data_IF_703333253525
#
_entry.id   IF_703333253525
#
_cell.length_a   1.000
_cell.length_b   1.000
_cell.length_c   1.000
_cell.angle_alpha   90.00
_cell.angle_beta   90.00
_cell.angle_gamma   90.00
#
_symmetry.space_group_name_H-M   'P 1'
#
loop_
_entity.id
_entity.type
_entity.pdbx_description
1 polymer ?
#
# COMPACT_ATOMS: atom_id res chain seq x y z
N UNK A 1 6.77 12.87 -3.36
CA UNK A 1 7.98 11.19 -3.39
C UNK A 1 8.26 11.25 -5.07
N UNK A 2 9.69 11.36 -5.28
CA UNK A 2 10.23 10.97 -6.39
C UNK A 2 9.46 9.64 -7.28
N UNK A 3 9.53 9.45 -8.43
CA UNK A 3 9.18 8.16 -9.23
C UNK A 3 10.02 6.92 -8.34
N UNK A 4 11.65 7.12 -8.52
CA UNK A 4 12.42 6.56 -8.06
C UNK A 4 11.83 5.67 -6.90
N UNK A 5 11.63 6.46 -5.98
CA UNK A 5 11.57 6.28 -4.63
C UNK A 5 10.33 4.80 -4.46
N UNK A 6 9.41 5.53 -4.96
CA UNK A 6 8.05 5.11 -5.48
C UNK A 6 8.66 3.25 -5.69
N UNK A 7 9.14 3.40 -7.06
CA UNK A 7 9.63 1.77 -7.73
C UNK A 7 10.55 1.00 -7.03
N UNK A 8 11.29 1.47 -5.48
CA UNK A 8 12.61 0.70 -4.39
C UNK A 8 11.77 0.52 -3.52
N UNK A 9 10.44 0.96 -3.28
CA UNK A 9 9.44 0.90 -2.57
C UNK A 9 8.73 -0.39 -2.48
N UNK A 10 8.25 -0.42 -4.02
CA UNK A 10 7.24 -1.18 -4.27
C UNK A 10 8.02 -2.89 -4.51
N UNK A 11 9.56 -2.66 -5.35
CA UNK A 11 10.27 -3.56 -4.85
C UNK A 11 10.33 -4.34 -4.07
N UNK A 12 10.65 -3.80 -2.88
CA UNK A 12 11.11 -4.15 -1.49
C UNK A 12 9.91 -4.27 -1.09
N UNK A 13 8.48 -4.48 -1.08
CA UNK A 13 7.10 -4.75 -0.54
C UNK A 13 6.34 -5.36 -1.05
N UNK A 14 6.71 -5.41 -2.67
CA UNK A 14 5.84 -5.92 -3.73
C UNK A 14 5.23 -7.44 -3.52
N UNK A 15 6.36 -8.34 -3.72
CA UNK A 15 5.98 -9.78 -2.95
C UNK A 15 5.51 -9.92 -1.69
N UNK A 16 5.75 -9.59 -1.06
CA UNK A 16 4.36 -9.40 0.40
C UNK A 16 3.37 -9.37 0.44
N UNK A 17 2.96 -8.08 -0.62
CA UNK A 17 1.37 -7.60 -0.98
C UNK A 17 0.87 -7.89 -1.87
N UNK A 18 1.54 -8.82 -2.87
CA UNK A 18 0.53 -9.41 -3.49
C UNK A 18 0.06 -9.97 -3.21
N UNK A 19 -0.86 -10.19 -3.69
CA UNK A 19 -2.12 -11.32 -3.58
C UNK A 19 -2.49 -12.60 -4.72
N UNK A 20 -2.18 -13.93 -4.39
CA UNK A 20 -2.74 -14.39 -5.28
C UNK A 20 -3.82 -14.28 -6.55
N UNK A 21 -3.39 -14.51 -7.73
CA UNK A 21 -4.70 -14.72 -8.50
C UNK A 21 -5.64 -15.99 -8.49
N UNK A 22 -6.69 -15.47 -8.44
CA UNK A 22 -7.81 -16.13 -8.89
C UNK A 22 -8.56 -16.26 -9.74
N UNK A 23 -9.34 -17.23 -10.52
CA UNK A 23 -10.24 -17.37 -11.32
C UNK A 23 -11.50 -16.47 -11.65
N UNK A 24 -12.10 -15.95 -10.69
CA UNK A 24 -13.00 -15.20 -10.84
C UNK A 24 -12.76 -13.85 -10.40
N UNK A 25 -12.19 -13.17 -9.81
CA UNK A 25 -11.44 -11.47 -10.06
C UNK A 25 -10.21 -11.17 -9.93
N UNK A 26 -9.59 -10.79 -10.72
CA UNK A 26 -7.77 -9.94 -10.54
C UNK A 26 -7.55 -9.22 -9.44
N UNK A 27 -7.00 -9.61 -8.57
CA UNK A 27 -6.38 -8.64 -7.19
C UNK A 27 -5.99 -7.55 -7.60
N UNK A 28 -6.09 -6.82 -6.79
CA UNK A 28 -5.81 -5.42 -6.96
C UNK A 28 -4.39 -5.49 -7.14
N UNK A 29 -3.15 -4.89 -7.68
CA UNK A 29 -2.01 -4.93 -8.08
C UNK A 29 -1.33 -4.55 -6.55
N UNK A 30 0.00 -5.40 -6.32
CA UNK A 30 0.83 -4.39 -5.40
C UNK A 30 1.03 -2.79 -5.55
N UNK A 31 1.18 -2.49 -6.46
CA UNK A 31 1.46 -0.82 -6.97
C UNK A 31 -0.06 -0.03 -6.75
N UNK A 32 -0.90 -0.82 -7.08
CA UNK A 32 -2.23 0.26 -6.78
C UNK A 32 -2.51 0.29 -5.31
N UNK A 33 -2.16 -1.13 -4.56
CA UNK A 33 -2.19 -0.86 -3.16
C UNK A 33 -1.06 -0.28 -2.50
N UNK A 34 0.29 0.00 -3.21
CA UNK A 34 1.41 0.67 -2.15
C UNK A 34 0.45 2.08 -2.57
N UNK A 35 -0.26 2.33 -3.70
CA UNK A 35 -0.53 3.93 -4.34
C UNK A 35 -1.38 4.05 -2.95
N UNK A 36 -2.75 3.80 -2.71
CA UNK A 36 -3.32 4.16 -2.65
C UNK A 36 -2.95 3.90 -0.79
N UNK A 37 -2.20 3.26 -0.21
CA UNK A 37 -1.73 3.67 1.20
C UNK A 37 -0.64 4.88 1.51
N UNK A 38 -0.29 4.63 0.28
CA UNK A 38 0.65 6.54 0.37
C UNK A 38 -0.50 7.22 0.33
N UNK A 39 -1.16 6.99 -0.74
CA UNK A 39 -2.01 8.57 -0.31
C UNK A 39 -3.09 8.70 0.95
N UNK A 40 -3.39 7.54 1.37
CA UNK A 40 -3.82 7.91 2.75
C UNK A 40 -3.40 8.67 3.81
N UNK A 41 -1.77 7.41 3.66
CA UNK A 41 -0.85 8.95 4.52
C UNK A 41 -0.40 9.82 4.51
N UNK A 42 -0.35 10.33 3.34
CA UNK A 42 -0.02 12.09 2.74
C UNK A 42 -0.94 12.84 2.98
N UNK A 43 -2.73 12.42 3.16
CA UNK A 43 -3.42 13.16 3.46
C UNK A 43 -4.58 12.67 4.31
N UNK A 44 -4.50 11.76 4.50
CA UNK A 44 -5.57 11.29 5.48
C UNK A 44 -6.81 11.28 4.91
N UNK A 45 -6.92 11.36 3.86
CA UNK A 45 -8.27 11.11 3.06
C UNK A 45 -8.96 10.01 3.52
N UNK A 46 -10.57 10.27 3.69
CA UNK A 46 -11.38 9.41 3.85
C UNK A 46 -11.76 7.90 2.98
N UNK A 47 -11.68 6.68 3.35
CA UNK A 47 -11.66 5.67 2.11
C UNK A 47 -13.16 5.75 1.54
N UNK A 48 -13.88 6.86 1.66
CA UNK A 48 -15.15 7.13 0.80
C UNK A 48 -14.42 7.68 -0.84
N UNK A 49 -13.52 8.56 -0.21
CA UNK A 49 -12.80 9.18 -1.52
C UNK A 49 -11.55 8.69 -2.29
N UNK A 50 -11.10 7.44 -1.60
CA UNK A 50 -9.51 6.66 -2.11
C UNK A 50 -10.87 5.82 -2.56
N UNK A 51 -11.78 5.18 -2.51
CA UNK A 51 -12.57 4.55 -3.20
C UNK A 51 -13.41 4.59 -4.80
N UNK A 52 -13.25 6.11 -4.59
CA UNK A 52 -13.66 6.56 -5.84
C UNK A 52 -12.67 6.73 -7.00
N UNK A 53 -11.35 7.48 -6.43
CA UNK A 53 -10.42 7.38 -6.74
C UNK A 53 -9.57 6.27 -7.77
N UNK A 54 -9.56 5.35 -6.77
CA UNK A 54 -8.95 4.23 -6.80
C UNK A 54 -9.86 2.99 -7.71
N UNK A 55 -10.98 3.14 -7.60
CA UNK A 55 -11.95 2.28 -8.24
C UNK A 55 -11.83 0.78 -7.54
N UNK A 56 -11.70 0.99 -6.29
CA UNK A 56 -11.28 -0.12 -5.15
C UNK A 56 -12.84 0.21 -3.86
N UNK A 57 -13.22 -1.13 -3.54
CA UNK A 57 -14.27 -0.85 -2.14
C UNK A 57 -13.74 -0.74 -0.94
N UNK A 58 -14.42 0.13 -0.48
CA UNK A 58 -13.89 0.42 1.14
C UNK A 58 -13.87 -0.33 1.99
N UNK A 59 -14.28 -1.78 1.97
CA UNK A 59 -13.99 -2.59 2.99
C UNK A 59 -12.70 -3.52 2.51
N UNK A 60 -12.21 -3.54 1.01
CA UNK A 60 -10.84 -3.80 0.27
C UNK A 60 -9.61 -2.69 0.86
N UNK A 61 -10.27 -1.57 0.61
CA UNK A 61 -9.40 -0.54 1.32
C UNK A 61 -8.63 -0.14 2.83
N UNK A 62 -9.99 -0.77 3.58
CA UNK A 62 -9.30 -0.92 5.08
C UNK A 62 -8.92 -1.86 5.16
N UNK A 63 -8.76 -3.01 4.10
CA UNK A 63 -7.67 -4.38 4.41
C UNK A 63 -6.12 -4.04 3.87
N UNK A 64 -6.11 -3.61 2.55
CA UNK A 64 -5.04 -2.98 2.11
C UNK A 64 -4.53 -2.24 2.97
N UNK A 65 -4.64 -0.92 3.43
CA UNK A 65 -4.08 0.02 3.97
C UNK A 65 -2.93 -0.64 5.35
N UNK A 66 -3.72 -1.21 6.18
CA UNK A 66 -3.08 -2.02 7.55
C UNK A 66 -1.87 -2.93 7.21
N UNK A 67 -2.37 -3.79 5.89
CA UNK A 67 -1.54 -5.15 5.20
C UNK A 67 -0.33 -4.10 4.79
N UNK A 68 -0.14 -3.11 4.04
CA UNK A 68 0.61 -2.34 3.55
C UNK A 68 1.78 -1.29 4.77
N UNK A 69 1.04 -0.93 5.83
CA UNK A 69 1.43 -0.02 6.76
C UNK A 69 2.55 -1.29 7.21
N UNK A 70 1.99 -2.60 7.56
CA UNK A 70 2.43 -3.18 8.86
C UNK A 70 3.83 -3.97 8.01
N UNK A 71 3.79 -3.99 6.12
CA UNK A 71 4.81 -4.73 5.83
C UNK A 71 5.98 -3.60 5.17
N UNK A 72 5.55 -2.26 5.37
CA UNK A 72 6.32 -0.86 5.22
C UNK A 72 7.08 -0.66 6.65
N UNK A 73 6.77 -0.84 7.74
CA UNK A 73 7.20 -1.15 9.03
C UNK A 73 8.17 -1.86 9.19
N UNK A 74 7.70 -3.07 9.03
CA UNK A 74 9.06 -4.52 8.43
C UNK A 74 10.31 -4.00 8.24
N UNK A 75 10.00 -3.95 6.62
CA UNK A 75 10.96 -3.72 5.46
C UNK A 75 11.90 -2.01 5.72
N UNK A 76 11.50 -1.19 6.24
CA UNK A 76 11.73 0.02 6.81
C UNK A 76 12.63 -0.10 8.28
N UNK A 77 12.12 -0.63 9.13
CA UNK A 77 12.72 -0.84 9.87
C UNK A 77 14.04 -0.60 10.85
N UNK A 78 14.88 -1.26 10.19
CA UNK A 78 16.30 -0.38 10.13
C UNK A 78 17.04 0.22 9.59
N UNK A 79 16.16 1.28 9.03
CA UNK A 79 16.51 2.60 8.48
C UNK A 79 16.02 3.77 9.70
N UNK A 80 15.00 3.54 10.24
CA UNK A 80 14.47 4.13 11.43
C UNK A 80 15.89 4.50 12.63
N UNK A 81 16.76 5.17 12.51
CA UNK A 81 17.68 5.62 13.85
C UNK A 81 16.10 5.68 15.17
N UNK A 82 16.08 5.07 16.30
CA UNK A 82 15.41 5.39 17.37
C UNK A 82 16.49 5.84 18.58
N UNK A 83 15.85 7.50 17.98
CA UNK A 83 16.81 8.16 18.99
C UNK A 83 16.23 7.79 20.42
N UNK A 84 17.40 7.44 21.13
CA UNK A 84 17.08 6.54 22.60
C UNK A 84 17.43 8.28 23.32
#
# INVERSE_FOLDING_TARGET
MSKSDFEHLLEMIGPSIAKRETNIRQPVSPQTRLAITLRYLATGDSYSSLSYTFKVSKQLISKIIPDVCQELINSLSGYVKRQV
#
